data_IF_130237272523
#
_entry.id   IF_130237272523
#
_cell.length_a   1.000
_cell.length_b   1.000
_cell.length_c   1.000
_cell.angle_alpha   90.00
_cell.angle_beta   90.00
_cell.angle_gamma   90.00
#
_symmetry.space_group_name_H-M   'P 1'
#
loop_
_entity.id
_entity.type
_entity.pdbx_description
1 polymer ?
#
# COMPACT_ATOMS: atom_id res chain seq x y z
N UNK A 1 3.51 -25.39 -9.43
CA UNK A 1 4.34 -24.70 -10.14
C UNK A 1 5.07 -23.26 -9.22
N UNK A 2 6.29 -22.85 -9.90
CA UNK A 2 7.10 -21.99 -8.91
C UNK A 2 7.21 -20.65 -9.72
N UNK A 3 7.42 -19.57 -8.47
CA UNK A 3 6.67 -18.28 -9.25
C UNK A 3 7.48 -17.58 -10.67
N UNK A 4 8.73 -18.68 -10.62
CA UNK A 4 9.60 -18.30 -12.34
C UNK A 4 8.78 -18.49 -13.25
N UNK A 5 7.89 -19.68 -13.29
CA UNK A 5 7.18 -20.15 -14.12
C UNK A 5 5.52 -19.41 -14.23
N UNK A 6 4.76 -18.68 -13.46
CA UNK A 6 3.91 -18.05 -13.42
C UNK A 6 4.58 -16.68 -14.54
N UNK A 7 5.83 -16.45 -13.63
CA UNK A 7 6.39 -14.68 -14.34
C UNK A 7 6.49 -15.08 -15.67
N UNK A 8 6.99 -15.77 -15.86
CA UNK A 8 7.39 -16.47 -17.43
C UNK A 8 5.95 -16.30 -18.36
N UNK A 9 4.78 -16.68 -17.98
CA UNK A 9 3.67 -16.58 -18.38
C UNK A 9 3.12 -14.90 -18.66
N UNK A 10 3.09 -14.97 -17.48
CA UNK A 10 2.94 -12.99 -17.60
C UNK A 10 3.42 -12.47 -18.07
N UNK A 11 4.63 -12.15 -18.47
CA UNK A 11 5.44 -11.53 -19.26
C UNK A 11 5.62 -11.91 -21.03
N UNK A 12 5.29 -13.23 -21.32
CA UNK A 12 5.15 -13.95 -22.64
C UNK A 12 3.19 -12.99 -23.01
N UNK A 13 2.40 -13.44 -22.50
CA UNK A 13 1.40 -12.90 -22.48
C UNK A 13 1.28 -11.47 -22.85
N UNK A 14 1.70 -10.62 -22.01
CA UNK A 14 1.69 -9.11 -22.06
C UNK A 14 2.97 -8.62 -23.32
N UNK A 15 3.58 -9.31 -23.71
CA UNK A 15 4.59 -9.41 -24.72
C UNK A 15 3.84 -8.57 -26.07
N UNK A 16 3.75 -7.80 -26.30
CA UNK A 16 3.71 -6.87 -27.64
C UNK A 16 2.63 -5.85 -27.22
N UNK A 17 1.41 -6.13 -26.06
CA UNK A 17 0.53 -4.98 -25.16
C UNK A 17 0.93 -3.80 -24.63
N UNK A 18 0.47 -2.85 -24.85
CA UNK A 18 0.11 -1.80 -24.04
C UNK A 18 0.34 -2.26 -23.03
N UNK A 19 0.16 -3.08 -22.40
CA UNK A 19 0.11 -3.44 -21.01
C UNK A 19 1.85 -3.61 -20.78
N UNK A 20 2.51 -4.30 -21.62
CA UNK A 20 3.65 -4.52 -21.19
C UNK A 20 4.40 -3.73 -20.14
N UNK A 21 4.99 -4.12 -19.03
CA UNK A 21 5.81 -3.08 -18.34
C UNK A 21 7.22 -2.58 -18.98
N UNK A 22 7.25 -1.41 -18.78
CA UNK A 22 8.52 -0.83 -19.08
C UNK A 22 9.89 -0.93 -18.27
N UNK A 23 10.68 -0.24 -18.66
CA UNK A 23 11.90 -0.21 -17.59
C UNK A 23 11.76 -0.99 -15.90
N UNK A 24 12.16 -2.13 -15.95
CA UNK A 24 11.80 -2.79 -14.86
C UNK A 24 13.28 -2.70 -14.00
N UNK A 25 13.32 -2.20 -12.68
CA UNK A 25 14.56 -1.76 -12.32
C UNK A 25 14.74 -2.97 -10.34
N UNK A 26 15.57 -3.65 -10.12
CA UNK A 26 16.09 -4.23 -9.25
C UNK A 26 16.90 -3.86 -8.32
N UNK A 27 16.55 -3.63 -6.85
CA UNK A 27 17.33 -3.11 -5.88
C UNK A 27 16.96 -4.41 -4.60
N UNK A 28 18.10 -4.19 -3.68
CA UNK A 28 17.66 -5.01 -2.55
C UNK A 28 17.73 -4.14 -0.84
N UNK A 29 16.67 -4.15 -0.29
CA UNK A 29 16.38 -3.59 1.18
C UNK A 29 17.00 -5.14 2.01
N UNK A 30 18.06 -5.30 2.51
CA UNK A 30 18.33 -6.20 3.23
C UNK A 30 18.28 -7.24 2.58
N UNK A 31 17.21 -8.50 3.00
CA UNK A 31 16.97 -9.79 2.34
C UNK A 31 15.99 -9.55 1.12
N UNK A 32 15.18 -8.50 1.87
CA UNK A 32 14.24 -8.27 1.04
C UNK A 32 14.39 -7.52 -0.91
N UNK A 33 13.57 -8.26 -1.75
CA UNK A 33 13.93 -7.53 -3.07
C UNK A 33 12.87 -6.82 -2.99
N UNK A 34 13.36 -5.37 -3.68
CA UNK A 34 12.63 -4.11 -4.20
C UNK A 34 12.68 -4.44 -5.89
N UNK A 35 11.80 -4.50 -6.24
CA UNK A 35 11.21 -4.45 -7.52
C UNK A 35 10.45 -3.04 -8.24
N UNK A 36 10.91 -2.37 -9.05
CA UNK A 36 10.04 -1.74 -9.66
C UNK A 36 9.75 -1.44 -11.30
N UNK A 37 8.82 -1.49 -11.68
CA UNK A 37 7.94 -0.50 -13.03
C UNK A 37 8.09 0.40 -13.22
N UNK A 38 8.90 0.75 -14.31
CA UNK A 38 8.16 2.55 -15.69
C UNK A 38 7.56 2.67 -15.96
N UNK A 39 6.54 3.42 -16.07
CA UNK A 39 5.37 3.94 -16.70
C UNK A 39 6.08 4.66 -17.81
N UNK A 40 6.67 5.65 -17.17
CA UNK A 40 7.59 6.93 -17.80
C UNK A 40 8.43 7.70 -16.67
N UNK A 41 9.66 7.56 -17.35
CA UNK A 41 10.38 9.05 -16.40
C UNK A 41 10.07 9.85 -15.27
N UNK A 42 10.51 9.68 -14.34
CA UNK A 42 10.04 10.65 -13.28
C UNK A 42 10.91 11.08 -12.21
N UNK A 43 11.45 11.98 -12.36
CA UNK A 43 12.08 12.90 -10.56
C UNK A 43 11.41 13.50 -9.81
N UNK A 44 10.18 12.38 -9.70
CA UNK A 44 9.22 13.00 -8.35
C UNK A 44 9.92 12.03 -6.82
N UNK A 45 9.44 12.18 -5.82
CA UNK A 45 9.93 11.77 -4.48
C UNK A 45 9.23 10.34 -4.72
N UNK A 46 8.16 10.47 -4.72
CA UNK A 46 7.53 9.13 -4.80
C UNK A 46 6.38 9.20 -5.82
N UNK A 47 6.79 8.59 -7.06
CA UNK A 47 6.35 8.65 -8.37
C UNK A 47 5.12 7.76 -8.78
N UNK A 48 3.82 8.24 -8.83
CA UNK A 48 2.94 7.62 -9.34
C UNK A 48 3.16 7.06 -10.83
N UNK A 49 4.20 7.68 -11.47
CA UNK A 49 4.06 6.40 -12.72
C UNK A 49 5.27 5.50 -12.50
N UNK A 50 5.62 4.81 -11.12
CA UNK A 50 6.14 3.62 -10.82
C UNK A 50 5.15 2.58 -10.24
N UNK A 51 5.16 1.84 -10.50
CA UNK A 51 4.50 0.40 -9.62
C UNK A 51 5.65 -0.63 -9.32
N UNK A 52 5.37 -0.73 -7.94
CA UNK A 52 6.35 -1.20 -7.35
C UNK A 52 5.76 -2.93 -6.41
N UNK A 53 6.83 -3.97 -6.82
CA UNK A 53 6.79 -5.19 -5.18
C UNK A 53 7.99 -5.10 -4.42
N UNK A 54 7.66 -5.84 -3.48
CA UNK A 54 8.77 -6.26 -2.53
C UNK A 54 8.05 -7.80 -1.92
N UNK A 55 9.36 -8.27 -2.14
CA UNK A 55 9.40 -9.85 -1.17
C UNK A 55 10.85 -10.57 -1.53
N UNK A 56 10.90 -11.29 -0.39
CA UNK A 56 12.20 -12.21 -0.45
C UNK A 56 12.46 -12.69 -1.70
N UNK A 57 11.29 -13.40 -2.32
CA UNK A 57 11.52 -14.24 -3.37
C UNK A 57 11.20 -12.93 -4.71
N UNK A 58 12.41 -13.13 -5.43
CA UNK A 58 12.56 -11.57 -6.48
C UNK A 58 11.49 -12.22 -7.29
N UNK A 59 10.98 -13.64 -7.71
CA UNK A 59 9.67 -13.54 -9.10
C UNK A 59 8.62 -13.11 -8.25
N UNK A 60 8.05 -13.12 -7.21
CA UNK A 60 7.37 -12.72 -6.11
C UNK A 60 7.15 -10.98 -6.84
N UNK A 61 8.14 -10.76 -6.00
CA UNK A 61 8.59 -8.83 -6.01
C UNK A 61 8.24 -8.63 -7.38
N UNK A 62 8.56 -9.55 -8.64
CA UNK A 62 8.59 -8.89 -9.88
C UNK A 62 7.06 -9.33 -10.15
N UNK A 63 6.54 -10.13 -10.09
CA UNK A 63 5.01 -10.17 -10.36
C UNK A 63 4.37 -9.42 -9.55
N UNK A 64 4.64 -8.90 -8.54
CA UNK A 64 3.74 -7.93 -7.77
C UNK A 64 3.72 -6.73 -8.59
N UNK A 65 5.08 -6.49 -9.15
CA UNK A 65 5.36 -4.96 -9.67
C UNK A 65 4.51 -4.77 -11.20
N UNK A 66 4.68 -5.97 -11.74
CA UNK A 66 3.98 -6.06 -12.93
C UNK A 66 2.42 -6.06 -12.94
N UNK A 67 1.84 -6.64 -11.89
CA UNK A 67 0.82 -6.43 -11.46
C UNK A 67 -0.58 -5.69 -11.23
N UNK A 68 0.30 -4.70 -10.34
CA UNK A 68 0.22 -2.92 -10.24
C UNK A 68 0.04 -2.37 -10.81
N UNK A 69 1.33 -2.78 -12.04
CA UNK A 69 1.57 -1.66 -13.60
C UNK A 69 -0.14 -2.40 -14.42
N UNK A 70 -0.39 -3.44 -14.87
CA UNK A 70 -1.57 -3.31 -15.15
C UNK A 70 -3.01 -2.93 -14.31
N UNK A 71 -2.93 -3.34 -13.04
CA UNK A 71 -3.82 -2.68 -12.56
C UNK A 71 -4.11 -0.98 -12.89
N UNK A 72 -2.98 -0.20 -12.82
CA UNK A 72 -3.18 1.31 -12.95
C UNK A 72 -3.45 1.44 -14.40
N UNK A 73 -3.17 0.50 -15.86
CA UNK A 73 -3.58 0.60 -16.95
C UNK A 73 -5.36 0.16 -16.89
N UNK A 74 -5.60 -0.98 -16.65
CA UNK A 74 -7.15 -1.18 -16.54
C UNK A 74 -8.04 -0.14 -15.80
N UNK A 75 -7.43 0.71 -14.86
CA UNK A 75 -8.14 1.43 -14.48
C UNK A 75 -7.98 2.74 -14.99
N UNK A 76 -7.34 3.27 -15.85
CA UNK A 76 -7.38 4.44 -17.28
C UNK A 76 -7.85 4.03 -18.51
N UNK A 77 -7.61 2.68 -18.58
CA UNK A 77 -8.55 1.58 -19.82
C UNK A 77 -10.31 2.16 -19.27
N UNK A 78 -10.76 2.06 -18.04
CA UNK A 78 -12.35 1.74 -17.57
C UNK A 78 -12.50 3.47 -17.32
N UNK A 79 -11.62 4.16 -17.37
CA UNK A 79 -11.85 5.85 -16.86
C UNK A 79 -12.49 6.29 -18.43
N UNK A 80 -11.35 5.60 -19.15
CA UNK A 80 -11.85 6.33 -20.81
C UNK A 80 -12.78 5.59 -21.76
N UNK A 81 -13.64 4.20 -20.99
CA UNK A 81 -14.83 4.04 -21.64
C UNK A 81 -16.16 4.38 -20.16
N UNK A 82 -15.84 5.59 -19.41
CA UNK A 82 -16.67 6.21 -18.81
C UNK A 82 -17.53 5.16 -17.59
N UNK A 83 -16.73 4.04 -17.05
CA UNK A 83 -17.18 3.04 -16.10
C UNK A 83 -17.18 3.98 -14.57
N UNK A 84 -18.36 4.20 -14.21
CA UNK A 84 -18.61 4.08 -13.00
C UNK A 84 -17.49 4.16 -11.59
N UNK A 85 -17.70 3.01 -11.67
CA UNK A 85 -16.54 2.47 -10.41
C UNK A 85 -14.90 2.86 -10.82
N UNK A 86 -14.59 3.65 -12.16
CA UNK A 86 -13.69 3.91 -12.56
C UNK A 86 -13.05 5.94 -12.12
N UNK A 87 -14.28 6.59 -12.14
CA UNK A 87 -14.31 7.80 -12.29
C UNK A 87 -13.77 8.10 -10.84
N UNK A 88 -14.18 7.50 -9.53
CA UNK A 88 -13.36 8.16 -8.60
C UNK A 88 -12.13 8.47 -8.58
N UNK A 89 -11.55 9.23 -8.55
CA UNK A 89 -10.19 10.46 -8.75
C UNK A 89 -8.91 9.28 -8.04
N UNK A 90 -8.97 8.55 -7.69
CA UNK A 90 -7.62 7.47 -6.88
C UNK A 90 -8.09 6.23 -7.24
N UNK A 91 -7.00 5.21 -6.89
CA UNK A 91 -6.77 3.74 -7.47
C UNK A 91 -7.32 3.20 -5.75
N UNK A 92 -7.76 4.06 -4.91
CA UNK A 92 -8.25 2.92 -3.39
C UNK A 92 -9.37 2.27 -4.02
N UNK A 93 -8.80 1.34 -2.92
CA UNK A 93 -9.57 0.18 -3.22
C UNK A 93 -9.81 -0.72 -4.16
N UNK A 94 -8.71 -0.40 -5.31
CA UNK A 94 -8.19 -1.03 -6.55
C UNK A 94 -7.06 -2.22 -6.29
N UNK A 95 -7.53 -3.80 -6.57
CA UNK A 95 -6.60 -4.41 -6.61
C UNK A 95 -6.73 -5.20 -7.78
N UNK A 96 -5.40 -5.86 -8.25
CA UNK A 96 -5.41 -7.32 -9.17
C UNK A 96 -4.70 -8.33 -8.68
N UNK A 97 -4.84 -9.22 -9.26
CA UNK A 97 -3.72 -10.85 -8.87
C UNK A 97 -4.07 -11.36 -10.51
N UNK A 98 -3.19 -12.16 -10.95
CA UNK A 98 -2.47 -12.92 -12.10
C UNK A 98 -3.28 -14.37 -12.03
N UNK A 99 -3.39 -14.61 -13.09
CA UNK A 99 -4.36 -15.56 -13.20
C UNK A 99 -3.35 -16.63 -14.09
N UNK A 100 -2.69 -17.64 -13.53
CA UNK A 100 -2.13 -18.58 -13.76
C UNK A 100 -2.95 -19.71 -14.10
N UNK A 101 -1.91 -20.39 -15.12
CA UNK A 101 -2.38 -22.38 -15.32
C UNK A 101 -3.08 -22.67 -13.98
N UNK A 102 -2.38 -22.42 -12.56
CA UNK A 102 -2.89 -23.13 -11.64
C UNK A 102 -3.68 -22.82 -10.88
N UNK A 103 -3.93 -21.37 -10.76
CA UNK A 103 -5.78 -20.87 -10.30
C UNK A 103 -6.57 -20.88 -10.69
N UNK A 104 -6.35 -20.68 -12.08
CA UNK A 104 -8.01 -20.28 -12.74
C UNK A 104 -8.04 -18.98 -13.27
N UNK A 105 -8.93 -18.57 -13.47
CA UNK A 105 -9.65 -17.06 -13.64
C UNK A 105 -10.32 -16.54 -12.35
N UNK A 106 -11.58 -17.66 -11.69
CA UNK A 106 -12.27 -17.58 -10.89
C UNK A 106 -11.60 -17.36 -9.55
N UNK A 107 -10.56 -17.88 -9.61
CA UNK A 107 -9.71 -18.14 -7.99
C UNK A 107 -8.79 -16.56 -8.03
N UNK A 108 -8.51 -15.90 -9.45
CA UNK A 108 -7.92 -14.92 -9.64
C UNK A 108 -8.44 -13.97 -9.41
N UNK A 109 -10.01 -14.02 -9.64
CA UNK A 109 -10.86 -12.99 -9.30
C UNK A 109 -11.68 -12.76 -7.56
N UNK A 110 -11.14 -13.96 -7.38
CA UNK A 110 -11.59 -13.99 -5.47
C UNK A 110 -10.81 -13.66 -4.94
N UNK A 111 -9.28 -13.67 -5.28
CA UNK A 111 -8.42 -12.47 -5.13
C UNK A 111 -8.00 -11.30 -4.92
N UNK A 112 -8.62 -11.42 -6.52
CA UNK A 112 -8.55 -9.85 -6.52
C UNK A 112 -9.44 -9.01 -5.87
N UNK A 113 -10.42 -9.55 -5.83
CA UNK A 113 -12.05 -9.06 -4.83
C UNK A 113 -11.41 -8.56 -2.77
N UNK A 114 -10.84 -10.06 -2.37
CA UNK A 114 -10.34 -9.82 -1.44
C UNK A 114 -9.34 -8.80 -1.31
N UNK A 115 -8.12 -8.73 -1.68
CA UNK A 115 -7.38 -7.62 -1.82
C UNK A 115 -7.57 -6.32 -2.23
N UNK A 116 -8.82 -6.31 -2.87
CA UNK A 116 -9.54 -4.30 -3.06
C UNK A 116 -10.44 -4.01 -2.27
N UNK A 117 -10.92 -5.61 -1.32
CA UNK A 117 -12.00 -5.22 -0.39
C UNK A 117 -10.83 -4.92 0.91
N UNK A 118 -9.81 -5.80 1.15
CA UNK A 118 -9.13 -5.23 2.34
C UNK A 118 -8.30 -3.93 1.99
N UNK A 119 -7.78 -3.12 1.13
CA UNK A 119 -7.34 -2.02 0.80
C UNK A 119 -8.85 -0.97 0.85
N UNK A 120 -9.77 -1.35 0.41
CA UNK A 120 -10.65 -0.59 0.67
C UNK A 120 -11.28 0.09 2.77
N UNK A 121 -10.86 -1.27 3.33
CA UNK A 121 -11.14 -1.22 4.47
C UNK A 121 -9.73 -1.01 5.13
N UNK A 122 -8.92 -0.87 5.07
CA UNK A 122 -8.15 -0.42 5.13
C UNK A 122 -7.87 1.46 5.30
N UNK A 123 -8.37 1.67 4.05
CA UNK A 123 -7.90 3.02 3.45
C UNK A 123 -9.45 4.02 4.28
N UNK A 124 -10.64 3.30 4.36
CA UNK A 124 -11.45 4.26 5.21
C UNK A 124 -11.30 3.85 6.89
N UNK A 125 -11.14 2.60 7.28
CA UNK A 125 -10.85 2.53 8.65
C UNK A 125 -9.78 3.50 9.40
N UNK A 126 -8.30 3.79 8.56
CA UNK A 126 -7.46 4.80 8.97
C UNK A 126 -7.82 6.00 8.63
N UNK A 127 -8.63 6.31 7.92
CA UNK A 127 -8.90 7.77 7.51
C UNK A 127 -9.78 8.01 8.69
N UNK A 128 -11.07 7.40 8.67
CA UNK A 128 -11.88 7.75 9.36
C UNK A 128 -11.14 7.68 11.00
N UNK A 129 -10.42 6.69 11.50
CA UNK A 129 -9.78 6.56 12.65
C UNK A 129 -8.54 8.23 13.07
N UNK A 130 -8.37 8.58 12.09
CA UNK A 130 -7.06 9.79 12.11
C UNK A 130 -7.93 10.75 12.37
N UNK A 131 -9.14 10.78 11.78
CA UNK A 131 -10.20 11.70 11.86
C UNK A 131 -10.69 12.45 12.89
N UNK A 132 -11.20 11.19 14.04
CA UNK A 132 -11.97 11.18 14.80
C UNK A 132 -11.69 10.88 16.18
N UNK A 133 -11.04 11.78 17.06
CA UNK A 133 -10.09 11.34 18.65
C UNK A 133 -11.56 10.46 18.78
N UNK A 134 -12.77 10.36 18.82
CA UNK A 134 -13.78 9.12 20.01
C UNK A 134 -13.37 7.79 19.06
N UNK A 135 -12.72 7.42 18.38
CA UNK A 135 -12.20 6.49 17.64
C UNK A 135 -11.11 6.04 18.15
N UNK A 136 -10.74 4.54 18.92
CA UNK A 136 -9.67 3.91 19.87
C UNK A 136 -9.20 3.41 18.90
N UNK A 137 -7.85 2.80 19.94
CA UNK A 137 -6.94 2.51 19.33
C UNK A 137 -5.95 1.47 19.95
N UNK A 138 -5.48 0.50 19.87
CA UNK A 138 -4.24 -0.56 20.49
C UNK A 138 -2.49 -0.15 20.01
N UNK A 139 -1.96 0.42 21.18
CA UNK A 139 -0.76 0.66 19.90
C UNK A 139 0.18 -0.25 21.26
N UNK A 140 1.34 -0.90 20.09
CA UNK A 140 2.08 -1.67 20.77
C UNK A 140 3.70 -1.24 20.16
N UNK A 141 4.93 -1.38 21.14
CA UNK A 141 6.23 -1.79 20.16
C UNK A 141 6.48 -2.22 19.13
N UNK A 142 6.92 -1.98 17.64
CA UNK A 142 6.85 -2.89 16.69
C UNK A 142 7.65 -3.96 16.67
N UNK A 143 9.13 -4.05 17.88
CA UNK A 143 9.75 -4.99 18.09
C UNK A 143 9.11 -5.77 19.12
N UNK A 144 7.78 -6.07 19.68
CA UNK A 144 7.26 -7.20 20.07
C UNK A 144 6.82 -8.28 18.90
N UNK A 145 7.04 -7.57 17.72
CA UNK A 145 6.35 -8.46 16.61
C UNK A 145 6.87 -8.79 15.66
N UNK A 146 8.44 -8.28 15.54
CA UNK A 146 9.65 -8.58 14.99
C UNK A 146 10.30 -9.95 15.34
N UNK A 147 9.70 -10.16 16.83
CA UNK A 147 11.12 -11.23 17.16
C UNK A 147 11.36 -12.75 16.30
N UNK A 148 9.91 -12.99 15.61
CA UNK A 148 10.33 -14.45 14.92
C UNK A 148 10.05 -14.32 13.28
N UNK A 149 9.96 -12.79 12.76
CA UNK A 149 10.53 -12.31 11.45
C UNK A 149 11.49 -11.58 10.80
N UNK A 150 12.24 -12.84 10.70
CA UNK A 150 13.51 -12.32 10.09
C UNK A 150 13.82 -11.34 8.80
N UNK A 151 12.36 -11.81 8.08
CA UNK A 151 13.06 -10.29 6.76
C UNK A 151 12.35 -9.44 7.53
N UNK A 152 11.21 -8.67 8.12
CA UNK A 152 11.07 -7.85 8.98
C UNK A 152 11.88 -7.25 10.01
N UNK A 153 12.61 -7.77 10.20
CA UNK A 153 14.09 -7.48 11.20
C UNK A 153 14.76 -6.98 10.20
N UNK A 154 15.19 -8.01 9.03
CA UNK A 154 16.45 -7.17 8.14
C UNK A 154 15.72 -6.09 7.67
N UNK A 155 14.82 -5.96 7.09
CA UNK A 155 14.38 -4.33 6.28
C UNK A 155 14.82 -3.46 7.29
N UNK A 156 13.84 -3.52 8.63
CA UNK A 156 14.24 -2.38 9.83
C UNK A 156 15.63 -2.30 10.07
N UNK A 157 16.16 -3.24 10.30
CA UNK A 157 18.28 -2.90 10.05
C UNK A 157 18.64 -2.11 8.90
N UNK A 158 18.04 -2.63 7.94
CA UNK A 158 19.16 -1.67 6.81
C UNK A 158 18.46 0.05 6.83
N UNK A 159 17.42 -0.03 6.95
CA UNK A 159 16.06 0.99 7.12
C UNK A 159 16.82 2.10 8.20
N UNK A 160 17.29 1.20 9.37
CA UNK A 160 18.06 2.14 10.69
C UNK A 160 19.24 2.47 10.56
N UNK A 161 20.27 1.27 9.54
CA UNK A 161 21.78 2.13 8.71
C UNK A 161 21.53 3.42 7.84
N UNK A 162 20.48 3.48 7.12
CA UNK A 162 20.25 4.76 6.47
C UNK A 162 19.68 6.05 6.76
N UNK A 163 18.51 6.07 7.64
CA UNK A 163 18.42 7.03 8.52
C UNK A 163 18.14 6.64 9.91
N UNK A 164 18.75 7.51 10.95
CA UNK A 164 18.53 6.99 12.75
C UNK A 164 17.21 6.68 12.97
N UNK A 165 16.59 5.96 13.15
CA UNK A 165 15.38 5.36 13.64
C UNK A 165 15.30 5.66 15.27
N UNK A 166 14.06 6.31 16.06
CA UNK A 166 14.03 6.50 17.36
C UNK A 166 13.31 5.61 17.89
N UNK A 167 12.32 5.53 17.59
CA UNK A 167 10.92 4.90 18.08
C UNK A 167 10.14 3.96 16.49
N UNK A 168 9.68 2.76 16.92
CA UNK A 168 8.76 2.24 15.70
C UNK A 168 7.95 1.62 16.48
N UNK A 169 6.09 1.54 16.19
CA UNK A 169 4.90 1.06 16.54
C UNK A 169 4.06 0.48 15.63
N UNK A 170 3.10 -0.51 16.28
CA UNK A 170 2.12 -0.99 15.65
C UNK A 170 1.06 -0.56 16.34
N UNK A 171 0.33 0.05 15.43
CA UNK A 171 -1.45 0.74 15.96
C UNK A 171 -2.20 -0.46 15.23
N UNK A 172 -3.55 -0.87 16.03
CA UNK A 172 -4.77 -1.05 15.19
C UNK A 172 -5.93 -0.66 15.43
N UNK A 173 -6.77 0.29 14.58
CA UNK A 173 -7.42 0.74 15.18
C UNK A 173 -8.79 0.04 15.12
N UNK A 174 -9.56 0.66 16.12
CA UNK A 174 -10.67 -0.88 16.65
C UNK A 174 -11.87 -0.55 15.54
N UNK A 175 -12.26 -1.89 15.32
CA UNK A 175 -13.17 -2.34 14.04
C UNK A 175 -14.05 -2.65 14.79
N UNK A 176 -15.59 -2.06 14.63
CA UNK A 176 -16.62 -2.87 15.20
C UNK A 176 -17.58 -3.90 14.20
N UNK A 177 -17.71 -4.68 14.82
CA UNK A 177 -18.62 -6.09 14.05
C UNK A 177 -18.17 -6.65 12.86
N UNK A 178 -16.99 -6.65 12.79
CA UNK A 178 -16.03 -6.73 11.38
C UNK A 178 -15.01 -7.75 11.49
N UNK A 179 -14.96 -8.77 10.46
CA UNK A 179 -14.24 -9.78 10.44
C UNK A 179 -12.65 -9.25 9.86
N UNK A 180 -12.74 -8.49 9.89
CA UNK A 180 -11.17 -7.51 9.23
C UNK A 180 -10.25 -6.81 10.57
N UNK A 181 -8.96 -6.85 10.29
CA UNK A 181 -8.07 -6.55 10.95
C UNK A 181 -7.23 -5.25 9.84
N UNK A 182 -7.06 -3.74 10.57
CA UNK A 182 -6.29 -2.96 10.09
C UNK A 182 -5.13 -2.98 11.26
N UNK A 183 -3.71 -2.68 10.57
CA UNK A 183 -2.77 -2.92 11.23
C UNK A 183 -1.85 -1.68 10.42
N UNK A 184 -1.51 -0.64 11.28
CA UNK A 184 -0.66 0.49 10.71
C UNK A 184 0.78 0.67 11.57
N UNK A 185 1.95 0.58 10.59
CA UNK A 185 3.00 0.48 11.57
C UNK A 185 3.62 2.19 11.30
N UNK A 186 4.02 2.47 12.18
CA UNK A 186 4.50 3.72 12.20
C UNK A 186 6.05 4.10 12.65
N UNK A 187 6.72 4.76 12.19
CA UNK A 187 8.16 4.86 12.46
C UNK A 187 8.39 6.11 12.65
N UNK A 188 9.37 6.53 13.71
CA UNK A 188 9.53 8.37 14.35
C UNK A 188 10.84 8.36 14.11
N UNK A 189 11.34 9.25 13.00
CA UNK A 189 12.66 9.23 12.37
C UNK A 189 13.43 10.05 13.69
N UNK A 190 15.00 10.06 14.05
CA UNK A 190 15.42 10.77 14.89
C UNK A 190 15.80 11.75 14.21
N UNK A 191 15.18 13.10 15.05
CA UNK A 191 15.75 14.76 14.64
C UNK A 191 14.52 14.94 13.82
N UNK A 192 13.87 14.16 13.15
CA UNK A 192 12.73 14.28 12.03
C UNK A 192 11.29 13.92 12.39
N UNK A 193 10.50 13.51 11.15
CA UNK A 193 9.44 13.23 11.75
C UNK A 193 8.61 11.66 11.75
N UNK A 194 7.86 11.43 11.35
CA UNK A 194 7.04 10.31 10.86
C UNK A 194 7.20 9.26 9.33
N UNK A 195 7.36 8.45 9.42
CA UNK A 195 6.86 7.28 8.27
C UNK A 195 6.02 6.51 8.51
N UNK A 196 4.93 6.12 7.85
CA UNK A 196 3.86 4.81 7.77
C UNK A 196 3.87 4.44 7.15
N UNK A 197 2.69 3.48 7.40
CA UNK A 197 2.57 2.38 6.19
C UNK A 197 1.26 1.26 6.72
N UNK A 198 0.38 0.52 5.66
CA UNK A 198 -0.53 0.23 6.37
C UNK A 198 -0.89 -1.00 5.59
N UNK A 199 -1.66 -1.68 6.14
CA UNK A 199 -2.40 -3.13 5.44
C UNK A 199 -3.22 -3.15 6.43
N UNK A 200 -4.26 -4.27 5.61
CA UNK A 200 -5.29 -5.13 6.24
C UNK A 200 -5.44 -6.42 5.86
N UNK A 201 -5.97 -7.15 6.53
CA UNK A 201 -6.62 -8.68 6.13
C UNK A 201 -7.62 -9.33 7.07
N UNK A 202 -8.09 -10.09 6.70
CA UNK A 202 -9.27 -10.95 7.34
C UNK A 202 -9.05 -11.49 8.90
N UNK A 203 -9.31 -11.61 10.00
CA UNK A 203 -9.13 -11.85 11.27
C UNK A 203 -8.27 -13.42 11.46
N UNK A 204 -9.02 -14.38 10.50
CA UNK A 204 -8.07 -15.34 10.36
C UNK A 204 -7.48 -15.92 9.44
N UNK A 205 -6.54 -14.96 8.97
CA UNK A 205 -5.56 -14.73 7.91
C UNK A 205 -5.04 -13.45 7.93
N UNK A 206 -3.98 -13.56 9.06
CA UNK A 206 -3.26 -11.95 9.49
C UNK A 206 -1.80 -12.82 8.72
N UNK A 207 -1.67 -13.66 8.07
CA UNK A 207 -0.20 -13.84 7.45
C UNK A 207 -0.07 -12.99 6.80
N UNK A 208 1.25 -12.25 6.62
CA UNK A 208 1.86 -11.36 6.23
C UNK A 208 1.17 -9.94 6.44
N UNK A 209 0.32 -9.53 7.71
CA UNK A 209 -0.06 -8.55 7.35
C UNK A 209 0.98 -7.21 7.73
N UNK A 210 1.34 -7.75 9.10
CA UNK A 210 3.07 -6.77 9.56
C UNK A 210 4.00 -6.36 8.52
N UNK A 211 4.25 -7.42 7.43
CA UNK A 211 5.10 -7.69 6.41
C UNK A 211 4.96 -6.31 5.72
N UNK A 212 3.47 -6.38 5.30
CA UNK A 212 2.97 -5.51 4.06
C UNK A 212 2.97 -3.98 4.16
N UNK A 213 2.36 -3.89 5.54
CA UNK A 213 2.54 -2.62 6.32
C UNK A 213 4.22 -2.25 6.25
N UNK A 214 5.11 -2.93 6.91
CA UNK A 214 6.43 -2.40 6.86
C UNK A 214 6.86 -2.11 5.35
N UNK A 215 6.49 -2.85 4.32
CA UNK A 215 6.88 -2.53 3.27
C UNK A 215 6.50 -1.20 2.14
N UNK A 216 5.48 -1.22 2.82
CA UNK A 216 4.53 0.24 2.34
C UNK A 216 5.57 1.40 3.16
N UNK A 217 5.58 1.22 4.48
CA UNK A 217 6.27 1.95 5.44
C UNK A 217 7.75 2.44 4.88
N UNK A 218 8.56 0.99 4.24
CA UNK A 218 10.08 1.13 4.13
C UNK A 218 9.65 2.02 2.84
N UNK A 219 8.83 2.16 1.29
CA UNK A 219 8.75 3.00 0.46
C UNK A 219 8.78 4.05 1.04
N UNK A 220 8.13 5.01 1.82
CA UNK A 220 7.75 6.20 2.29
C UNK A 220 9.14 6.58 3.07
N UNK A 221 9.56 5.57 3.90
CA UNK A 221 11.00 5.88 4.53
C UNK A 221 12.06 6.42 3.19
N UNK A 222 12.24 5.24 2.04
CA UNK A 222 12.92 5.55 1.15
C UNK A 222 12.66 7.10 0.19
N UNK A 223 11.58 7.02 -0.33
CA UNK A 223 11.05 8.48 -0.88
C UNK A 223 11.77 9.70 0.16
N UNK A 224 11.17 9.96 1.84
CA UNK A 224 11.51 10.78 2.70
C UNK A 224 13.28 10.69 2.32
N UNK A 225 14.12 9.98 2.44
CA UNK A 225 15.46 10.02 1.99
C UNK A 225 15.86 10.55 1.13
N UNK A 226 15.20 10.47 0.02
CA UNK A 226 15.61 10.53 -1.05
C UNK A 226 15.15 12.03 -1.35
N UNK A 227 14.68 12.35 -0.86
CA UNK A 227 13.85 13.98 -0.74
C UNK A 227 14.78 14.82 -0.26
N UNK A 228 15.14 14.32 1.12
CA UNK A 228 15.88 15.10 2.20
C UNK A 228 17.58 15.25 1.52
N UNK A 229 18.01 13.95 1.01
CA UNK A 229 19.76 14.54 0.58
C UNK A 229 19.59 14.98 -0.90
N UNK A 230 18.88 14.52 -1.61
CA UNK A 230 18.53 15.86 -3.10
C UNK A 230 17.97 17.17 -2.88
N UNK A 231 17.55 17.26 -2.08
CA UNK A 231 17.12 18.53 -1.72
C UNK A 231 15.72 18.78 -2.45
N UNK A 232 14.84 18.02 -3.09
CA UNK A 232 13.45 17.93 -3.59
C UNK A 232 12.66 18.36 -2.93
N UNK A 233 11.36 19.39 -3.23
CA UNK A 233 11.01 19.54 -3.22
C UNK A 233 9.37 18.63 -4.14
N UNK A 234 8.49 18.58 -3.07
CA UNK A 234 7.14 17.66 -2.94
C UNK A 234 6.23 18.59 -4.41
N UNK A 235 5.78 17.83 -5.49
CA UNK A 235 5.66 17.33 -6.77
C UNK A 235 3.76 17.86 -6.57
N UNK A 236 3.51 16.41 -5.76
CA UNK A 236 2.19 16.38 -5.52
C UNK A 236 1.86 16.39 -4.20
N UNK A 237 0.63 15.99 -3.93
CA UNK A 237 0.09 16.32 -2.81
C UNK A 237 0.35 15.19 -1.81
N UNK A 238 0.40 14.03 -2.38
CA UNK A 238 1.17 12.76 -1.67
C UNK A 238 2.56 12.93 -1.18
N UNK A 239 3.30 13.80 -2.09
CA UNK A 239 4.66 13.70 -1.59
C UNK A 239 4.79 15.06 -0.26
N UNK A 240 3.74 16.14 -0.59
CA UNK A 240 3.76 17.22 0.63
C UNK A 240 3.05 17.15 2.01
N UNK A 241 2.53 15.97 1.96
CA UNK A 241 2.05 14.97 2.91
C UNK A 241 3.17 14.53 3.88
N UNK A 242 4.08 13.51 2.54
CA UNK A 242 5.31 12.67 3.13
C UNK A 242 6.36 13.67 3.75
N UNK A 243 6.89 14.82 2.89
CA UNK A 243 7.37 15.77 3.29
C UNK A 243 6.70 16.65 5.19
N UNK A 244 5.69 16.60 4.74
CA UNK A 244 4.99 17.34 6.21
C UNK A 244 5.24 16.85 7.65
N UNK A 245 4.89 14.60 7.42
CA UNK A 245 5.03 14.03 8.78
C UNK A 245 6.20 13.76 8.66
N UNK A 246 6.67 13.60 7.43
CA UNK A 246 8.47 12.92 7.66
C UNK A 246 9.90 14.03 8.28
N UNK A 247 9.66 15.35 8.01
CA UNK A 247 10.19 16.32 8.38
C UNK A 247 10.29 16.66 9.96
N UNK A 248 8.86 16.37 10.36
CA UNK A 248 8.91 16.66 11.44
C UNK A 248 8.13 17.72 11.78
N UNK A 249 7.47 18.53 11.39
CA UNK A 249 6.65 19.79 11.14
C UNK A 249 5.16 18.86 11.68
N UNK A 250 4.77 18.03 11.16
CA UNK A 250 3.50 17.67 12.10
C UNK A 250 3.66 16.68 13.66
N UNK A 251 4.75 16.86 14.07
CA UNK A 251 5.60 15.46 15.06
C UNK A 251 4.23 15.97 16.37
N UNK A 252 3.58 17.19 16.51
CA UNK A 252 2.37 17.54 17.49
C UNK A 252 1.27 17.09 17.32
N UNK A 253 0.74 16.98 16.16
CA UNK A 253 -0.01 16.46 15.52
C UNK A 253 -0.43 15.04 15.56
N UNK A 254 0.85 13.92 15.56
CA UNK A 254 0.69 13.11 15.69
C UNK A 254 0.48 12.36 17.12
N UNK A 255 1.27 13.19 18.24
CA UNK A 255 2.01 12.66 19.13
C UNK A 255 0.51 12.99 20.05
N UNK A 256 -0.22 13.99 19.39
CA UNK A 256 -1.88 13.88 19.54
C UNK A 256 -2.54 13.30 19.90
N UNK A 257 -2.53 12.88 18.40
CA UNK A 257 -3.52 11.62 18.16
C UNK A 257 -2.98 9.69 18.40
N UNK A 258 -1.80 10.02 18.86
CA UNK A 258 -1.72 8.66 19.64
C UNK A 258 -1.71 8.76 21.09
N UNK A 259 -1.83 9.95 21.52
CA UNK A 259 -2.20 10.49 22.93
C UNK A 259 -3.39 10.15 23.49
N UNK A 260 -4.99 10.43 22.30
CA UNK A 260 -6.21 10.09 22.51
C UNK A 260 -6.51 8.70 22.56
N UNK A 261 -7.46 8.13 23.50
CA UNK A 261 -7.95 7.68 23.78
C UNK A 261 -9.44 6.58 23.81
N UNK A 262 -9.83 7.38 22.67
CA UNK A 262 -11.56 7.01 22.19
C UNK A 262 -12.02 6.25 22.69
N UNK A 263 -13.61 6.20 22.95
CA UNK A 263 -13.88 4.69 23.25
C UNK A 263 -14.85 3.85 22.30
N UNK A 264 -14.74 4.41 21.09
CA UNK A 264 -15.53 3.92 19.89
C UNK A 264 -15.05 3.22 18.74
N UNK A 265 -15.33 2.05 18.32
CA UNK A 265 -14.62 1.46 17.08
C UNK A 265 -15.26 1.99 15.85
N UNK A 266 -14.89 1.95 14.76
CA UNK A 266 -15.13 2.32 13.53
C UNK A 266 -15.78 1.68 13.07
N UNK A 267 -17.33 1.80 12.54
CA UNK A 267 -18.55 1.14 11.50
C UNK A 267 -17.83 0.82 10.31
N UNK A 268 -17.42 -0.16 9.38
CA UNK A 268 -17.69 0.21 8.08
C UNK A 268 -19.20 0.22 7.80
N UNK A 269 -19.25 1.18 6.47
CA UNK A 269 -20.77 1.82 6.07
C UNK A 269 -20.68 0.71 4.76
N UNK A 270 -21.68 0.67 3.92
CA UNK A 270 -22.04 -0.42 2.47
C UNK A 270 -20.93 0.28 1.51
N UNK A 271 -20.94 -0.80 0.85
CA UNK A 271 -19.67 -0.87 -0.37
C UNK A 271 -21.08 0.21 -1.62
N UNK A 272 -20.17 0.81 -1.77
CA UNK A 272 -20.68 1.85 -3.10
C UNK A 272 -20.52 0.72 -4.32
N UNK A 273 -19.25 0.15 -4.32
CA UNK A 273 -18.84 -0.86 -5.76
C UNK A 273 -18.14 -1.82 -4.97
N UNK A 274 -18.61 -2.48 -5.36
CA UNK A 274 -17.60 -4.53 -5.66
C UNK A 274 -17.95 -5.02 -6.79
N UNK A 275 -16.91 -4.83 -7.90
CA UNK A 275 -17.20 -4.70 -9.16
C UNK A 275 -15.71 -5.32 -9.90
N UNK A 276 -15.88 -6.29 -10.53
CA UNK A 276 -14.89 -6.73 -11.68
C UNK A 276 -14.67 -5.49 -12.63
N UNK A 277 -13.31 -4.94 -12.73
CA UNK A 277 -12.84 -3.83 -13.88
C UNK A 277 -12.66 -5.26 -15.04
N UNK A 278 -13.25 -5.30 -16.01
CA UNK A 278 -13.08 -5.72 -16.93
C UNK A 278 -12.21 -4.77 -17.88
N UNK A 279 -10.90 -5.51 -19.10
CA UNK A 279 -10.02 -5.05 -19.40
C UNK A 279 -9.47 -5.78 -20.92
N UNK A 280 -8.78 -5.70 -21.48
CA UNK A 280 -8.38 -6.71 -22.92
C UNK A 280 -7.49 -8.04 -22.27
N UNK A 281 -7.02 -7.77 -20.90
CA UNK A 281 -6.42 -8.64 -20.70
C UNK A 281 -6.59 -9.51 -19.16
N UNK A 282 -7.96 -9.67 -18.64
CA UNK A 282 -8.91 -9.99 -17.31
C UNK A 282 -8.36 -11.81 -17.24
N UNK A 283 -8.13 -12.37 -18.89
CA UNK A 283 -7.70 -13.95 -18.88
C UNK A 283 -6.12 -13.81 -18.72
N UNK A 284 -5.47 -12.36 -18.07
CA UNK A 284 -4.21 -12.82 -17.73
C UNK A 284 -3.83 -12.49 -16.40
N UNK A 285 -4.60 -11.57 -16.11
CA UNK A 285 -4.95 -10.57 -14.79
C UNK A 285 -6.28 -9.77 -14.42
N UNK A 286 -6.93 -10.75 -13.69
CA UNK A 286 -7.63 -10.09 -12.89
C UNK A 286 -7.60 -9.43 -11.59
N UNK A 287 -9.05 -8.10 -12.38
CA UNK A 287 -8.85 -6.57 -11.58
C UNK A 287 -10.67 -6.96 -11.01
N UNK A 288 -10.25 -5.94 -9.55
CA UNK A 288 -11.43 -6.00 -8.82
C UNK A 288 -11.33 -4.24 -8.20
N UNK A 289 -12.45 -3.72 -8.20
CA UNK A 289 -12.65 -2.79 -7.41
C UNK A 289 -13.91 -2.98 -6.14
N UNK A 290 -13.50 -2.27 -5.17
CA UNK A 290 -14.09 -2.14 -4.23
C UNK A 290 -13.63 -0.65 -3.45
N UNK A 291 -15.50 -0.25 -2.99
CA UNK A 291 -14.95 1.54 -2.80
C UNK A 291 -16.16 1.77 -1.68
N UNK A 292 -16.28 2.21 -0.23
CA UNK A 292 -17.34 2.42 0.35
C UNK A 292 -17.90 3.73 0.26
N UNK A 293 -19.43 3.62 0.85
CA UNK A 293 -20.19 5.02 0.51
C UNK A 293 -19.60 5.75 1.83
N UNK A 294 -19.07 6.83 1.56
CA UNK A 294 -18.72 8.15 1.91
C UNK A 294 -17.24 7.96 2.24
N UNK A 295 -16.64 6.47 1.86
CA UNK A 295 -14.94 6.79 1.75
C UNK A 295 -14.88 8.01 2.38
N UNK A 296 -13.30 8.58 3.06
CA UNK A 296 -12.92 9.59 2.84
C UNK A 296 -12.13 9.89 2.17
N UNK A 297 -11.29 10.31 1.43
CA UNK A 297 -10.33 10.21 0.38
C UNK A 297 -8.71 9.90 1.24
N UNK A 298 -8.35 9.04 1.21
CA UNK A 298 -7.23 8.77 1.69
C UNK A 298 -6.14 9.61 1.18
N UNK A 299 -5.58 9.61 0.21
CA UNK A 299 -5.45 10.65 -0.45
C UNK A 299 -5.16 11.91 -0.77
N UNK A 300 -5.39 12.96 -0.22
CA UNK A 300 -6.33 13.76 -0.32
C UNK A 300 -6.61 14.32 0.84
N UNK A 301 -7.66 15.71 0.92
CA UNK A 301 -8.50 16.33 2.11
C UNK A 301 -7.55 17.34 3.00
N UNK A 302 -7.55 17.00 4.41
CA UNK A 302 -6.33 18.11 4.92
C UNK A 302 -4.61 17.47 4.98
N UNK A 303 -3.85 18.11 4.96
CA UNK A 303 -2.93 18.07 5.08
C UNK A 303 -1.92 16.85 6.51
N UNK A 304 -3.10 17.43 7.10
CA UNK A 304 -2.93 16.85 8.88
C UNK A 304 -3.36 15.62 8.77
N UNK A 305 -3.82 15.17 8.24
CA UNK A 305 -4.07 13.80 8.10
C UNK A 305 -2.93 11.98 7.68
N UNK A 306 -2.59 11.32 8.21
CA UNK A 306 -1.52 10.57 8.49
C UNK A 306 -1.94 9.78 7.57
N UNK A 307 -2.52 10.17 6.72
CA UNK A 307 -2.93 8.35 5.31
C UNK A 307 -1.60 9.12 4.47
N UNK A 308 -0.86 7.83 4.20
CA UNK A 308 0.33 7.88 3.21
C UNK A 308 0.20 6.52 2.60
#
# INVERSE_FOLDING_TARGET
>A
MSSRTELRELITALANSDFHPGNIQMSRLGVTNYVTCEMAPSESIISENYTCGMDINIFTATIKAIVEHVERKSLLYNRNNNKECSLVSRSDGLAAYPVSSRSGIEYAHRKARDNALCEAVERYIWASWWDNSEFCHRMYPLVSYLKDDFECLSLMRFLGKSMPIDSASVIFPEIKGDDFVVLVVLIRLKKLGYVSGGSCSFVGDRSNLLRRALYEAARHFLGLKKAIEGGMSPTTFYEQRLLFFGSGSANQIVDSRLSSGGGLGVVLPKLQFDEILSHPFDEIVACHRCYFENQPPFIGGPLERLCL
#
